data_IF_917669427995
#
_entry.id   IF_917669427995
#
_cell.length_a   1.000
_cell.length_b   1.000
_cell.length_c   1.000
_cell.angle_alpha   90.00
_cell.angle_beta   90.00
_cell.angle_gamma   90.00
#
_symmetry.space_group_name_H-M   'P 1'
#
loop_
_entity.id
_entity.type
_entity.pdbx_description
1 polymer ?
#
# COMPACT_ATOMS: atom_id res chain seq x y z
N UNK A 1 7.07 -10.22 7.81
CA UNK A 1 6.88 -8.92 9.05
C UNK A 1 4.86 -9.49 9.65
N UNK A 2 5.12 -9.76 10.85
CA UNK A 2 3.60 -10.43 11.67
C UNK A 2 3.81 -8.90 12.26
N UNK A 3 2.12 -8.68 12.68
CA UNK A 3 1.94 -7.55 13.41
C UNK A 3 2.03 -5.77 13.13
N UNK A 4 2.77 -5.84 11.97
CA UNK A 4 3.16 -4.60 11.60
C UNK A 4 1.94 -3.53 11.35
N UNK A 5 2.17 -1.88 11.47
CA UNK A 5 1.03 -1.24 11.12
C UNK A 5 1.19 -1.04 9.82
N UNK A 6 -0.19 -1.14 8.73
CA UNK A 6 -0.35 -0.40 7.69
C UNK A 6 -1.04 0.80 7.65
N UNK A 7 0.04 1.73 7.72
CA UNK A 7 -0.67 3.36 7.65
C UNK A 7 -0.93 3.99 6.37
N UNK A 8 -1.88 4.60 6.60
CA UNK A 8 -2.48 5.86 5.89
C UNK A 8 -1.13 6.61 5.26
N UNK A 9 -1.20 7.46 4.31
CA UNK A 9 -0.08 8.56 4.50
C UNK A 9 -0.81 9.45 4.35
N UNK A 10 -0.71 10.78 4.61
CA UNK A 10 -0.80 12.49 4.88
C UNK A 10 0.06 13.00 4.23
N UNK A 11 0.19 13.41 2.85
CA UNK A 11 -1.10 13.45 1.80
C UNK A 11 -1.34 11.64 0.99
N UNK A 12 -2.28 11.83 0.95
CA UNK A 12 -2.79 10.45 0.69
C UNK A 12 -2.02 9.83 -0.43
N UNK A 13 -1.85 10.57 -1.52
CA UNK A 13 -0.79 10.27 -2.79
C UNK A 13 0.24 10.38 -2.51
N UNK A 14 1.12 10.85 -1.57
CA UNK A 14 2.68 10.95 -1.02
C UNK A 14 3.21 11.35 -2.36
N UNK A 15 2.76 12.18 -2.78
CA UNK A 15 3.22 12.83 -4.22
C UNK A 15 4.43 14.00 -3.87
N UNK A 16 4.24 14.79 -2.28
CA UNK A 16 4.82 15.64 -1.52
C UNK A 16 5.14 15.17 -0.33
N UNK A 17 6.12 15.89 0.05
CA UNK A 17 6.61 15.53 1.86
C UNK A 17 5.79 14.96 2.33
N UNK A 18 5.40 13.44 3.06
CA UNK A 18 4.56 12.62 3.79
C UNK A 18 4.51 13.56 5.68
N UNK A 19 3.42 14.15 6.18
CA UNK A 19 3.65 14.99 7.09
C UNK A 19 3.70 14.09 8.55
N UNK A 20 2.59 12.91 8.24
CA UNK A 20 2.57 11.53 9.43
C UNK A 20 3.62 11.16 9.62
N UNK A 21 4.79 11.03 9.60
CA UNK A 21 6.14 10.18 9.46
C UNK A 21 6.41 9.93 10.68
N UNK A 22 6.16 10.42 11.94
CA UNK A 22 6.14 9.62 13.04
C UNK A 22 5.19 8.12 13.29
N UNK A 23 4.53 8.32 12.45
CA UNK A 23 3.78 7.24 12.70
C UNK A 23 4.14 5.85 11.57
N UNK A 24 4.31 6.64 10.40
CA UNK A 24 4.88 5.82 9.43
C UNK A 24 6.66 5.13 9.31
N UNK A 25 7.05 5.71 10.41
CA UNK A 25 8.84 5.65 10.56
C UNK A 25 8.16 3.69 11.02
N UNK A 26 8.94 2.65 10.62
CA UNK A 26 9.32 1.51 10.81
C UNK A 26 7.90 0.69 10.26
N UNK A 27 7.27 1.28 9.66
CA UNK A 27 5.74 0.78 9.17
C UNK A 27 5.43 0.89 8.07
N UNK A 28 4.59 0.16 7.30
CA UNK A 28 3.87 -0.06 5.98
C UNK A 28 3.27 1.05 5.85
N UNK A 29 3.42 1.87 4.33
CA UNK A 29 3.02 2.90 4.26
C UNK A 29 1.62 2.63 3.24
N UNK A 30 0.61 2.82 3.48
CA UNK A 30 -0.65 2.40 2.77
C UNK A 30 -0.88 3.89 1.79
N UNK A 31 -0.50 3.84 0.36
CA UNK A 31 -1.08 5.44 -0.07
C UNK A 31 -1.55 5.07 -1.50
N UNK A 32 -2.51 6.04 -1.66
CA UNK A 32 -3.53 5.99 -3.01
C UNK A 32 -2.45 6.50 -4.25
N UNK A 33 -3.46 5.50 -5.30
CA UNK A 33 -2.76 5.92 -6.88
C UNK A 33 -3.04 7.39 -7.11
N UNK A 34 -2.27 7.58 -8.31
CA UNK A 34 -3.10 9.63 -9.00
C UNK A 34 -1.48 10.59 -8.81
N UNK A 35 -1.90 11.33 -9.67
CA UNK A 35 -0.80 12.33 -9.53
C UNK A 35 0.70 12.48 -9.45
N UNK A 36 1.44 11.41 -9.43
CA UNK A 36 2.44 11.40 -9.68
C UNK A 36 3.28 9.33 -9.79
N UNK A 37 4.20 9.61 -10.28
CA UNK A 37 4.68 8.04 -10.19
C UNK A 37 4.78 6.79 -9.14
N UNK A 38 5.07 5.75 -9.50
CA UNK A 38 5.12 5.15 -8.38
C UNK A 38 6.38 4.64 -7.76
N UNK A 39 7.11 5.19 -8.44
CA UNK A 39 8.50 5.44 -7.79
C UNK A 39 8.61 6.83 -6.75
N UNK A 40 7.98 8.01 -7.46
CA UNK A 40 7.99 9.17 -6.32
C UNK A 40 7.17 8.63 -4.75
N UNK A 41 6.25 8.82 -5.14
CA UNK A 41 5.28 7.79 -4.35
C UNK A 41 6.47 7.05 -2.74
N UNK A 42 7.51 5.90 -3.69
CA UNK A 42 7.95 4.70 -2.80
C UNK A 42 9.38 6.14 -1.93
N UNK A 43 10.09 6.61 -2.59
CA UNK A 43 10.73 7.74 -2.50
C UNK A 43 10.29 8.48 -1.22
N UNK A 44 8.99 9.05 -1.42
CA UNK A 44 8.69 10.01 -0.08
C UNK A 44 8.39 9.42 0.77
N UNK A 45 7.85 8.06 1.29
CA UNK A 45 7.75 7.08 2.54
C UNK A 45 8.89 6.61 2.77
N UNK A 46 9.38 6.05 1.70
CA UNK A 46 11.37 6.00 2.48
C UNK A 46 11.35 7.21 3.77
N UNK A 47 11.69 8.21 2.45
CA UNK A 47 12.24 9.50 3.19
C UNK A 47 11.10 9.32 5.16
N UNK A 48 10.19 9.34 4.66
CA UNK A 48 9.48 9.59 5.96
C UNK A 48 9.87 8.10 6.82
N UNK A 49 10.43 7.29 6.88
CA UNK A 49 11.04 6.22 7.38
C UNK A 49 9.88 4.92 7.48
N UNK A 50 9.40 4.46 6.41
CA UNK A 50 8.55 3.70 6.26
C UNK A 50 9.40 2.40 5.68
N UNK A 51 9.16 1.35 6.13
CA UNK A 51 9.80 -0.16 5.64
C UNK A 51 9.25 -1.07 4.56
N UNK A 52 7.78 -0.57 3.96
CA UNK A 52 7.57 -0.88 2.65
C UNK A 52 6.41 0.36 2.49
N UNK A 53 5.98 0.28 1.09
CA UNK A 53 5.02 1.08 0.71
C UNK A 53 4.13 -0.23 -0.61
N UNK A 54 2.43 0.29 0.52
CA UNK A 54 1.93 -0.47 -0.45
C UNK A 54 0.75 0.60 -1.08
N UNK A 55 0.67 0.42 -2.45
CA UNK A 55 0.17 1.60 -3.26
C UNK A 55 -1.28 0.93 -4.14
N UNK A 56 -2.37 1.54 -3.94
CA UNK A 56 -3.77 1.02 -3.80
C UNK A 56 -4.49 2.14 -5.17
N UNK A 57 -5.62 1.26 -6.35
CA UNK A 57 -6.67 2.03 -6.28
C UNK A 57 -7.60 2.27 -5.56
N UNK A 58 -8.20 3.82 -5.26
CA UNK A 58 -8.87 4.50 -4.37
C UNK A 58 -10.07 4.38 -5.07
N UNK A 59 -10.23 5.38 -6.21
CA UNK A 59 -10.96 5.62 -6.98
C UNK A 59 -11.97 4.09 -7.69
N UNK A 60 -12.98 4.06 -6.85
CA UNK A 60 -14.01 2.76 -7.40
C UNK A 60 -14.26 2.79 -8.59
N UNK A 61 -14.61 4.04 -9.31
CA UNK A 61 -15.12 4.30 -10.75
C UNK A 61 -14.38 4.74 -11.71
N UNK A 62 -12.78 4.25 -11.21
CA UNK A 62 -11.83 3.70 -12.03
C UNK A 62 -12.15 2.02 -12.84
N UNK A 63 -11.97 2.52 -14.07
CA UNK A 63 -12.23 1.03 -15.12
C UNK A 63 -11.09 -0.09 -14.52
N UNK A 64 -10.02 0.54 -13.85
CA UNK A 64 -8.56 -0.23 -13.35
C UNK A 64 -8.98 -0.52 -11.68
N UNK A 65 -10.08 -0.02 -11.17
CA UNK A 65 -10.65 -0.91 -9.76
C UNK A 65 -10.37 -2.09 -9.49
N UNK A 66 -10.57 -2.96 -10.48
CA UNK A 66 -10.54 -4.61 -9.86
C UNK A 66 -9.00 -5.14 -11.00
N UNK A 67 -8.31 -4.19 -11.00
CA UNK A 67 -6.95 -4.93 -12.33
C UNK A 67 -6.18 -4.86 -11.02
N UNK A 68 -5.14 -5.51 -10.98
CA UNK A 68 -3.55 -5.61 -10.68
C UNK A 68 -2.90 -5.04 -11.65
N UNK A 69 -1.93 -3.95 -11.31
CA UNK A 69 -1.44 -3.15 -11.99
C UNK A 69 0.01 -3.32 -12.24
N UNK A 70 0.73 -3.31 -12.94
CA UNK A 70 1.80 -3.17 -13.22
C UNK A 70 2.67 -2.20 -12.68
N UNK A 71 3.93 -2.09 -11.77
CA UNK A 71 4.17 -0.91 -11.37
C UNK A 71 5.24 -0.82 -11.97
N UNK A 72 5.44 0.41 -12.98
CA UNK A 72 6.83 0.58 -14.11
C UNK A 72 7.33 1.84 -13.62
N UNK A 73 8.31 1.66 -14.13
CA UNK A 73 9.48 2.44 -13.36
C UNK A 73 9.52 3.87 -14.27
N UNK A 74 10.06 4.69 -13.67
CA UNK A 74 9.42 6.50 -14.46
C UNK A 74 10.63 6.73 -14.85
N UNK A 75 11.41 6.16 -15.46
CA UNK A 75 12.91 6.11 -16.30
C UNK A 75 13.80 7.56 -15.66
N UNK A 76 13.58 7.94 -14.51
CA UNK A 76 14.48 9.22 -13.69
C UNK A 76 15.43 7.69 -12.95
N UNK A 77 16.91 8.92 -12.45
CA UNK A 77 17.99 7.97 -12.46
C UNK A 77 17.63 7.76 -10.69
N UNK A 78 16.48 7.51 -10.08
CA UNK A 78 16.20 7.70 -8.75
C UNK A 78 16.26 6.45 -8.62
N UNK A 79 16.51 6.01 -7.54
CA UNK A 79 16.24 4.35 -6.56
C UNK A 79 15.35 4.83 -5.31
N UNK A 80 14.69 3.59 -4.81
CA UNK A 80 14.23 3.17 -3.70
C UNK A 80 14.60 1.75 -3.07
N UNK A 81 15.10 1.74 -1.92
CA UNK A 81 15.56 0.66 -1.14
C UNK A 81 14.25 -0.06 -0.16
N UNK A 82 13.38 0.38 -0.25
CA UNK A 82 12.36 -0.13 0.46
C UNK A 82 11.31 -1.21 -0.77
N UNK A 83 10.82 -2.22 -0.58
CA UNK A 83 9.90 -2.91 -1.23
C UNK A 83 8.29 -2.03 -1.39
N UNK A 84 7.70 -2.16 -2.24
CA UNK A 84 6.73 -1.65 -3.14
C UNK A 84 5.93 -2.57 -3.75
N UNK A 85 4.33 -2.58 -3.42
CA UNK A 85 3.45 -3.53 -4.19
C UNK A 85 2.07 -2.82 -3.86
N UNK A 86 1.74 -3.56 -4.98
CA UNK A 86 -0.07 -3.18 -5.88
C UNK A 86 -0.70 -3.85 -4.86
N UNK A 87 -1.94 -3.34 -3.90
CA UNK A 87 -2.68 -3.67 -3.66
C UNK A 87 -4.17 -3.39 -4.57
N UNK A 88 -4.94 -4.46 -4.86
CA UNK A 88 -6.09 -4.61 -5.56
C UNK A 88 -7.20 -3.97 -4.76
N UNK A 89 -8.18 -2.61 -5.69
CA UNK A 89 -8.94 -1.41 -5.51
C UNK A 89 -10.04 -2.05 -4.07
N UNK A 90 -10.01 -2.44 -4.46
CA UNK A 90 -11.52 -3.48 -3.55
C UNK A 90 -11.03 -3.29 -2.02
N UNK A 91 -9.45 -4.12 -1.95
CA UNK A 91 -8.83 -4.35 -0.85
C UNK A 91 -8.96 -3.00 -0.16
N UNK A 92 -8.09 -1.78 -1.03
CA UNK A 92 -7.84 -0.40 -0.43
C UNK A 92 -8.77 -0.16 -0.01
N UNK A 93 -10.32 -0.03 -0.68
CA UNK A 93 -11.28 0.58 -0.38
C UNK A 93 -12.14 0.18 1.06
N UNK A 94 -11.99 -1.36 1.09
CA UNK A 94 -12.57 -1.71 2.71
C UNK A 94 -11.39 -1.33 3.83
N UNK A 95 -10.21 -1.50 3.50
CA UNK A 95 -9.23 -1.00 4.26
C UNK A 95 -9.52 0.47 4.82
N UNK A 96 -9.64 1.23 3.71
CA UNK A 96 -9.12 2.20 4.38
C UNK A 96 -10.87 3.56 5.25
N UNK A 97 -12.05 2.72 4.24
CA UNK A 97 -13.47 2.47 4.96
C UNK A 97 -13.73 2.49 6.43
N UNK A 98 -12.86 1.29 6.48
CA UNK A 98 -12.87 0.61 7.73
C UNK A 98 -12.07 1.50 9.16
N UNK A 99 -10.78 2.02 8.18
CA UNK A 99 -9.93 2.77 9.56
C UNK A 99 -10.79 4.08 9.85
N UNK A 100 -11.31 4.60 8.74
CA UNK A 100 -12.21 5.85 9.33
C UNK A 100 -13.37 5.62 9.95
N UNK A 101 -14.49 4.49 9.56
CA UNK A 101 -15.30 4.18 10.26
C UNK A 101 -14.86 3.77 11.81
N UNK A 102 -13.74 3.05 11.72
CA UNK A 102 -13.69 2.81 13.20
C UNK A 102 -12.57 3.42 14.11
N UNK A 103 -12.26 4.55 12.99
CA UNK A 103 -11.71 6.04 13.75
C UNK A 103 -9.80 5.67 14.29
N UNK A 104 -9.35 4.00 13.53
CA UNK A 104 -8.40 3.75 13.65
C UNK A 104 -7.29 4.79 13.07
N UNK A 105 -6.15 4.66 13.27
CA UNK A 105 -4.98 5.74 12.61
C UNK A 105 -4.02 4.46 11.74
N UNK A 106 -4.29 3.26 11.95
CA UNK A 106 -3.64 2.09 10.93
C UNK A 106 -4.11 0.75 11.15
N UNK A 107 -3.75 -0.25 10.15
CA UNK A 107 -3.79 -1.96 10.69
C UNK A 107 -3.53 -2.47 11.00
N UNK A 108 -3.24 -3.40 11.40
CA UNK A 108 -2.25 -4.47 11.94
C UNK A 108 -2.20 -5.52 10.70
N UNK A 109 -1.51 -5.70 10.13
CA UNK A 109 -1.59 -6.34 8.86
C UNK A 109 -0.11 -8.02 9.19
N UNK A 110 0.04 -8.71 8.29
CA UNK A 110 0.44 -9.88 8.31
C UNK A 110 1.58 -9.56 7.19
N UNK A 111 2.37 -9.80 6.39
CA UNK A 111 2.81 -9.72 4.79
C UNK A 111 3.96 -10.65 5.77
N UNK A 112 3.52 -12.15 5.31
CA UNK A 112 4.06 -12.89 4.72
C UNK A 112 5.23 -12.63 3.41
N UNK A 113 6.67 -12.48 3.70
CA UNK A 113 7.70 -12.34 2.67
C UNK A 113 8.18 -13.68 2.36
N UNK A 114 7.65 -14.56 2.66
CA UNK A 114 7.51 -16.40 2.00
C UNK A 114 6.27 -16.80 1.81
N UNK A 115 5.56 -16.80 0.29
CA UNK A 115 4.54 -17.69 0.32
C UNK A 115 4.97 -18.60 -1.01
N UNK A 116 6.17 -18.62 -1.37
CA UNK A 116 6.40 -19.24 -2.73
C UNK A 116 6.23 -20.58 -2.78
N UNK A 117 6.61 -20.90 -1.67
CA UNK A 117 6.02 -22.57 -1.66
C UNK A 117 4.87 -23.22 -0.76
N UNK A 118 3.91 -21.77 -0.31
CA UNK A 118 2.55 -22.30 0.38
C UNK A 118 1.56 -21.92 -0.81
N UNK A 119 0.94 -23.87 -0.51
CA UNK A 119 -0.28 -24.19 -1.55
C UNK A 119 -1.49 -23.04 -1.42
N UNK A 120 -1.86 -22.71 -2.87
CA UNK A 120 -3.46 -21.87 -2.65
C UNK A 120 -4.30 -22.14 -1.84
N UNK A 121 -4.52 -23.85 -1.86
CA UNK A 121 -5.61 -23.47 -0.66
C UNK A 121 -5.23 -23.27 1.15
N UNK A 122 -4.07 -22.64 1.31
CA UNK A 122 -3.44 -22.09 2.36
C UNK A 122 -3.57 -21.24 2.63
N UNK A 123 -3.45 -20.22 1.34
CA UNK A 123 -3.70 -18.57 1.30
C UNK A 123 -4.85 -18.55 1.73
N UNK A 124 -5.11 -17.81 2.58
CA UNK A 124 -6.29 -16.64 3.16
C UNK A 124 -6.77 -15.96 2.03
N UNK A 125 -7.83 -15.91 1.45
CA UNK A 125 -8.06 -15.40 0.46
C UNK A 125 -9.57 -14.05 1.20
N UNK A 126 -9.50 -12.84 0.72
CA UNK A 126 -10.30 -12.51 1.56
C UNK A 126 -11.90 -12.69 0.91
N UNK A 127 -12.80 -12.27 1.22
CA UNK A 127 -14.07 -13.33 1.33
C UNK A 127 -15.02 -12.71 0.00
N UNK A 128 -14.63 -11.47 -0.41
CA UNK A 128 -15.18 -10.36 -1.23
C UNK A 128 -14.55 -10.33 -2.98
N UNK A 129 -13.23 -11.46 -2.94
CA UNK A 129 -12.13 -11.75 -3.96
C UNK A 129 -12.73 -12.77 -4.65
N UNK A 130 -13.23 -13.09 -5.53
CA UNK A 130 -13.80 -14.00 -6.49
C UNK A 130 -12.35 -15.00 -6.66
N UNK A 131 -12.93 -16.48 -6.28
CA UNK A 131 -11.69 -17.46 -7.13
C UNK A 131 -11.37 -17.16 -8.78
#
# INVERSE_FOLDING_TARGET
MEGVALVPTIPAEACAKVINGMALRGNVALIDRGECSFLTKTINVELAGANAAIITEFNNESSEFDYYIEMIHDNTNRETHIPAGFLLGRNGVIIRNTLQRLKRAHALVNLPVNLTFTPPSKINHPPWLGW
#
